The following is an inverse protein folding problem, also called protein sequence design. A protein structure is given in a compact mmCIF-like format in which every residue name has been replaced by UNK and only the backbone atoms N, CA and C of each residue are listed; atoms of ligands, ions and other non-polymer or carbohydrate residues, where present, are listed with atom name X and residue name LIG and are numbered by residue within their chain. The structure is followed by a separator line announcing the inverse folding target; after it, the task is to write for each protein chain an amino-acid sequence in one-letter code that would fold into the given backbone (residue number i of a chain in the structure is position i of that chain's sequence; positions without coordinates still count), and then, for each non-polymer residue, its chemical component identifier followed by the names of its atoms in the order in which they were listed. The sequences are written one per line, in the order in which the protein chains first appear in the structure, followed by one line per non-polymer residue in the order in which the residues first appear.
data_IF_980897995239
#
_entry.id   IF_980897995239
#
_cell.length_a   1.000
_cell.length_b   1.000
_cell.length_c   1.000
_cell.angle_alpha   90.00
_cell.angle_beta   90.00
_cell.angle_gamma   90.00
#
_symmetry.space_group_name_H-M   'P 1'
#
loop_
_entity.id
_entity.type
_entity.pdbx_description
1 polymer ?
#
# COMPACT_ATOMS: atom_id res chain seq x y z
N UNK A 1 4.39 12.05 11.85
CA UNK A 1 3.73 13.30 10.85
C UNK A 1 2.52 13.03 9.75
N UNK A 2 2.26 13.10 9.10
CA UNK A 2 0.37 12.97 8.03
C UNK A 2 0.90 12.38 6.97
N UNK A 3 0.48 11.74 6.28
CA UNK A 3 0.29 10.67 5.15
C UNK A 3 0.42 11.63 4.38
N UNK A 4 -0.22 12.38 3.97
CA UNK A 4 0.04 13.56 2.58
C UNK A 4 0.83 14.51 2.75
N UNK A 5 1.42 14.75 3.81
CA UNK A 5 3.20 15.63 3.98
C UNK A 5 4.32 14.70 3.94
N UNK A 6 4.08 13.41 4.06
CA UNK A 6 4.80 12.22 3.75
C UNK A 6 5.15 12.03 2.12
N UNK A 7 3.78 12.07 1.31
CA UNK A 7 3.48 11.93 -0.03
C UNK A 7 4.12 12.87 -0.55
N UNK A 8 3.96 14.26 -0.29
CA UNK A 8 4.59 15.82 -0.97
C UNK A 8 5.88 15.54 -0.85
N UNK A 9 6.71 15.04 0.27
CA UNK A 9 8.13 15.24 0.72
C UNK A 9 9.00 14.26 0.10
N UNK A 10 7.89 13.16 -0.46
CA UNK A 10 9.15 12.32 -0.78
C UNK A 10 9.00 12.01 -2.40
N UNK A 11 9.70 12.31 -3.10
CA UNK A 11 9.15 12.35 -5.26
C UNK A 11 9.15 10.99 -5.43
N UNK A 12 7.86 10.31 -5.06
CA UNK A 12 8.13 9.20 -5.56
C UNK A 12 6.37 9.14 -6.43
N UNK A 13 6.28 8.04 -7.11
CA UNK A 13 4.87 7.52 -8.37
C UNK A 13 4.26 7.02 -6.89
N UNK A 14 2.90 7.53 -6.55
CA UNK A 14 2.07 7.13 -5.66
C UNK A 14 0.97 6.12 -6.48
N UNK A 15 0.00 5.16 -6.40
CA UNK A 15 -0.94 4.30 -6.50
C UNK A 15 -1.76 4.24 -5.10
N UNK A 16 -2.54 4.62 -5.28
CA UNK A 16 -3.76 4.29 -3.73
C UNK A 16 -4.48 3.34 -4.36
N UNK A 17 -5.01 2.47 -3.87
CA UNK A 17 -5.66 1.52 -4.20
C UNK A 17 -7.17 1.35 -3.44
N UNK A 18 -8.60 2.09 -3.34
CA UNK A 18 -9.03 2.10 -1.98
C UNK A 18 -10.72 0.83 -2.28
N UNK A 19 -11.49 0.76 -1.48
CA UNK A 19 -13.00 0.12 -1.84
C UNK A 19 -13.57 1.43 -1.53
N UNK A 20 -14.55 1.85 -3.12
CA UNK A 20 -15.28 3.05 -3.48
C UNK A 20 -16.70 2.82 -2.43
N UNK A 21 -17.03 2.23 -1.61
CA UNK A 21 -18.47 1.78 -1.06
C UNK A 21 -18.32 2.13 0.47
N UNK A 22 -17.05 2.32 0.92
CA UNK A 22 -16.67 2.86 2.47
C UNK A 22 -16.49 4.78 2.54
N UNK A 23 -17.84 5.15 2.77
CA UNK A 23 -17.92 6.58 3.29
C UNK A 23 -16.58 7.09 4.29
N UNK A 24 -16.03 6.30 4.72
CA UNK A 24 -14.95 6.36 5.61
C UNK A 24 -13.63 6.90 4.91
N UNK A 25 -13.64 6.26 3.47
CA UNK A 25 -12.59 6.85 2.58
C UNK A 25 -12.53 8.07 2.13
N UNK A 26 -13.71 8.92 1.99
CA UNK A 26 -14.09 10.23 1.58
C UNK A 26 -13.02 11.16 1.89
N UNK A 27 -12.73 11.24 3.19
CA UNK A 27 -11.81 12.00 3.73
C UNK A 27 -10.54 11.98 3.41
N UNK A 28 -9.93 10.49 3.18
CA UNK A 28 -8.65 10.34 2.39
C UNK A 28 -8.21 10.41 1.55
N UNK A 29 -9.16 10.31 0.54
CA UNK A 29 -9.40 10.85 -1.33
C UNK A 29 -9.75 12.36 -0.97
N UNK A 30 -10.67 13.07 -0.85
CA UNK A 30 -10.76 14.09 -0.88
C UNK A 30 -8.97 14.95 -0.88
N UNK A 31 -7.96 14.42 0.23
CA UNK A 31 -6.83 14.88 0.21
C UNK A 31 -6.00 14.20 -0.61
N UNK A 32 -6.13 13.24 -1.10
CA UNK A 32 -4.94 12.73 -2.32
C UNK A 32 -5.39 13.32 -3.48
N UNK A 33 -6.49 13.26 -4.00
CA UNK A 33 -6.43 13.28 -5.26
C UNK A 33 -6.13 15.17 -5.92
N UNK A 34 -6.13 15.87 -5.03
CA UNK A 34 -4.98 16.86 -5.83
C UNK A 34 -3.65 16.56 -5.54
N UNK A 35 -3.16 15.60 -5.58
CA UNK A 35 -1.71 15.84 -5.14
C UNK A 35 -1.34 15.13 -6.94
N UNK A 36 -0.21 15.52 -7.58
CA UNK A 36 0.22 15.40 -8.87
C UNK A 36 0.88 13.68 -9.01
N UNK A 37 1.27 13.76 -7.93
CA UNK A 37 2.28 12.33 -8.16
C UNK A 37 1.33 11.13 -7.42
N UNK A 38 0.28 11.10 -7.02
CA UNK A 38 -1.37 10.17 -6.81
C UNK A 38 -1.82 9.85 -7.99
N UNK A 39 -1.86 8.61 -8.20
CA UNK A 39 -3.26 8.04 -9.22
C UNK A 39 -3.93 7.74 -7.75
N UNK A 40 -5.34 7.27 -8.37
CA UNK A 40 -6.58 6.94 -7.13
C UNK A 40 -7.28 5.84 -8.20
N UNK A 41 -7.14 4.77 -7.54
CA UNK A 41 -8.17 3.40 -8.12
C UNK A 41 -8.78 3.18 -6.95
N UNK A 42 -9.93 2.96 -7.63
CA UNK A 42 -11.65 2.60 -7.12
C UNK A 42 -11.51 0.98 -7.26
N UNK A 43 -11.60 0.47 -6.27
CA UNK A 43 -11.56 -1.57 -6.38
C UNK A 43 -12.32 -1.81 -5.79
N UNK A 44 -13.66 -2.46 -6.11
CA UNK A 44 -14.98 -3.51 -5.54
C UNK A 44 -13.98 -4.30 -4.89
N UNK A 45 -14.83 -4.37 -3.81
CA UNK A 45 -14.55 -5.86 -2.92
C UNK A 45 -13.24 -5.63 -2.20
N UNK A 46 -12.41 -4.91 -2.68
CA UNK A 46 -10.64 -5.00 -1.80
C UNK A 46 -10.78 -5.02 0.08
N UNK A 47 -10.32 -5.67 -0.10
CA UNK A 47 -10.44 -6.01 1.97
C UNK A 47 -8.80 -6.40 2.14
N UNK A 48 -7.88 -5.91 1.23
CA UNK A 48 -6.69 -6.32 1.75
C UNK A 48 -6.04 -4.82 2.10
N UNK A 49 -5.18 -5.30 2.85
CA UNK A 49 -4.23 -4.07 3.67
C UNK A 49 -2.97 -3.62 3.00
N UNK A 50 -2.42 -3.25 2.63
CA UNK A 50 -0.71 -3.31 2.06
C UNK A 50 -0.79 -1.91 1.66
N UNK A 51 0.54 -2.07 1.85
CA UNK A 51 1.79 -0.47 1.31
C UNK A 51 3.18 -1.71 0.96
N UNK A 52 2.95 -1.18 -0.26
CA UNK A 52 4.40 -2.41 -1.29
C UNK A 52 5.24 -1.34 -1.88
N UNK A 53 6.51 -1.61 -2.26
CA UNK A 53 7.48 -0.89 -2.28
C UNK A 53 8.35 -2.04 -3.51
N UNK A 54 9.43 -1.06 -4.33
CA UNK A 54 10.62 -2.42 -4.69
C UNK A 54 11.21 -2.86 -3.56
N UNK A 55 11.67 -3.05 -2.33
CA UNK A 55 12.19 -2.99 -1.41
C UNK A 55 11.44 -4.41 -0.56
N UNK A 56 10.45 -3.48 -0.37
CA UNK A 56 9.68 -4.13 1.42
C UNK A 56 8.27 -4.11 0.89
N UNK A 57 7.21 -4.81 1.37
CA UNK A 57 5.69 -4.96 1.85
C UNK A 57 5.45 -5.33 2.46
N UNK A 58 4.90 -3.98 3.46
CA UNK A 58 3.87 -3.87 4.62
C UNK A 58 2.31 -4.28 4.34
N UNK A 59 2.01 -5.72 4.92
CA UNK A 59 0.92 -6.18 5.22
C UNK A 59 0.19 -6.63 6.14
N UNK A 60 -1.15 -6.39 6.11
CA UNK A 60 -2.03 -7.36 7.61
C UNK A 60 -3.34 -7.08 8.02
N UNK A 61 -3.45 -7.00 9.15
CA UNK A 61 -5.47 -6.79 9.33
C UNK A 61 -5.41 -5.40 9.53
N UNK A 62 -4.35 -4.33 9.94
CA UNK A 62 -4.39 -3.02 10.21
C UNK A 62 -4.64 -2.51 8.75
N UNK A 63 -5.98 -1.28 9.23
CA UNK A 63 -6.28 -0.58 7.97
C UNK A 63 -5.19 0.61 7.95
N UNK A 64 -5.23 1.42 6.96
CA UNK A 64 -4.16 2.82 7.17
C UNK A 64 -4.66 4.01 7.91
N UNK A 65 -4.99 3.99 8.99
CA UNK A 65 -5.71 4.72 9.99
C UNK A 65 -4.97 4.85 11.00
N UNK A 66 -5.26 5.88 12.31
CA UNK A 66 -4.28 6.32 12.84
C UNK A 66 -4.79 5.15 14.22
N UNK A 67 -6.09 4.63 14.16
CA UNK A 67 -6.45 3.69 14.55
C UNK A 67 -5.60 2.37 14.49
N UNK A 68 -5.63 1.78 13.31
CA UNK A 68 -4.95 0.24 12.35
C UNK A 68 -3.65 0.66 13.27
N UNK A 69 -3.23 1.63 13.12
CA UNK A 69 -1.48 1.58 13.38
C UNK A 69 -0.86 2.09 14.59
N UNK A 70 -1.95 2.46 15.58
CA UNK A 70 -1.40 2.47 16.85
C UNK A 70 -2.04 2.26 18.39
N UNK A 71 -3.35 2.15 18.21
CA UNK A 71 -4.16 1.80 19.19
C UNK A 71 -4.64 0.48 19.05
N UNK A 72 -5.35 -0.13 17.97
CA UNK A 72 -5.73 -1.34 17.86
C UNK A 72 -4.51 -2.42 18.14
N UNK A 73 -5.64 -3.99 18.40
CA UNK A 73 -4.51 -4.94 18.21
C UNK A 73 -4.96 -5.23 16.82
N UNK A 74 -3.54 -5.31 16.25
CA UNK A 74 -3.72 -6.02 14.92
C UNK A 74 -2.35 -6.50 14.69
N UNK A 75 -2.48 -7.59 13.68
CA UNK A 75 -1.18 -8.32 12.96
C UNK A 75 -1.06 -8.18 11.89
N UNK A 76 0.52 -7.32 11.82
CA UNK A 76 1.05 -7.24 10.23
C UNK A 76 2.17 -7.59 10.46
N UNK A 77 2.63 -7.42 9.12
CA UNK A 77 4.60 -7.92 8.70
C UNK A 77 4.99 -7.17 7.82
N UNK A 78 6.19 -7.01 8.00
CA UNK A 78 6.94 -6.39 7.05
C UNK A 78 8.04 -6.90 6.30
N UNK A 79 7.77 -7.61 5.14
CA UNK A 79 8.64 -8.62 4.50
C UNK A 79 9.83 -7.78 3.25
N UNK A 80 10.66 -8.31 3.62
CA UNK A 80 11.81 -7.81 2.45
C UNK A 80 12.09 -8.67 1.37
N UNK A 81 12.10 -7.91 -0.19
CA UNK A 81 12.18 -8.47 -1.37
C UNK A 81 13.70 -9.13 -1.42
N UNK A 82 13.80 -10.09 -1.25
CA UNK A 82 15.00 -11.00 -1.33
C UNK A 82 15.53 -11.65 -2.27
N UNK A 83 14.37 -11.11 -3.52
CA UNK A 83 14.24 -11.50 -5.30
C UNK A 83 15.14 -10.52 -5.80
N UNK A 84 14.64 -9.69 -5.52
CA UNK A 84 14.84 -7.55 -6.32
C UNK A 84 14.40 -8.02 -7.83
N UNK A 85 13.68 -8.75 -8.41
CA UNK A 85 13.09 -9.20 -9.82
C UNK A 85 11.67 -10.31 -9.33
N UNK A 86 10.53 -10.50 -10.44
CA UNK A 86 10.16 -11.55 -10.27
C UNK A 86 10.94 -12.44 -11.44
N UNK A 87 11.66 -12.44 -12.33
CA UNK A 87 12.42 -13.41 -12.95
C UNK A 87 13.11 -14.21 -12.10
N UNK A 88 13.81 -13.83 -10.67
CA UNK A 88 14.47 -14.27 -9.90
C UNK A 88 13.42 -15.02 -9.29
N UNK A 89 12.80 -14.50 -8.44
CA UNK A 89 11.89 -15.16 -8.04
C UNK A 89 10.95 -16.64 -8.41
N UNK A 90 10.69 -16.71 -9.61
CA UNK A 90 10.13 -17.40 -10.87
C UNK A 90 11.20 -18.52 -10.67
N UNK A 91 12.40 -18.19 -11.15
CA UNK A 91 13.50 -19.15 -11.22
C UNK A 91 14.29 -19.90 -9.79
N UNK A 92 14.05 -19.24 -8.74
CA UNK A 92 14.21 -19.63 -7.67
C UNK A 92 13.64 -20.66 -6.64
N UNK A 93 12.45 -19.99 -6.84
CA UNK A 93 11.43 -20.63 -5.80
C UNK A 93 10.14 -21.54 -6.84
N UNK A 94 10.19 -21.43 -8.18
CA UNK A 94 8.81 -22.22 -9.18
C UNK A 94 9.66 -22.88 -9.94
N UNK A 95 11.05 -23.01 -10.04
CA UNK A 95 11.82 -23.29 -11.66
C UNK A 95 11.03 -23.51 -12.72
N UNK A 96 10.32 -22.05 -13.19
CA UNK A 96 9.88 -21.19 -13.84
C UNK A 96 10.70 -20.17 -14.81
N UNK A 97 11.70 -19.74 -14.73
CA UNK A 97 12.58 -18.36 -15.29
C UNK A 97 12.63 -19.60 -16.75
N UNK A 98 13.02 -18.51 -17.95
CA UNK A 98 13.48 -18.36 -19.18
C UNK A 98 14.48 -18.49 -19.19
#
# INVERSE_FOLDING_TARGET
MKLTAAIRALNTQLDVYVRPDESSNDYALSRLTDIENVNVHQISDLHAKAVITEKYVYVGSANITRGGLLTNLELCEVLENDYGNVETYLTKELDLGN
#
